data_IF_522978564375
#
_entry.id   IF_522978564375
#
_cell.length_a   1.000
_cell.length_b   1.000
_cell.length_c   1.000
_cell.angle_alpha   90.00
_cell.angle_beta   90.00
_cell.angle_gamma   90.00
#
_symmetry.space_group_name_H-M   'P 1'
#
loop_
_entity.id
_entity.type
_entity.pdbx_description
1 polymer ?
#
# COMPACT_ATOMS: atom_id res chain seq x y z
N UNK A 1 25.72 -2.90 16.81
CA UNK A 1 25.47 -1.89 17.47
C UNK A 1 24.85 -1.42 19.10
N UNK A 2 23.91 -2.74 19.85
CA UNK A 2 23.83 -2.20 21.12
C UNK A 2 25.18 -2.05 21.69
N UNK A 3 26.35 -3.06 21.94
CA UNK A 3 27.21 -3.54 22.73
C UNK A 3 28.06 -2.19 22.68
N UNK A 4 27.85 -1.51 21.01
CA UNK A 4 29.01 0.04 20.93
C UNK A 4 28.35 1.36 21.73
N UNK A 5 27.08 1.05 21.89
CA UNK A 5 26.46 2.34 22.87
C UNK A 5 26.36 1.37 24.15
N UNK A 6 26.88 0.41 24.42
CA UNK A 6 27.06 0.67 26.31
C UNK A 6 25.56 0.30 27.02
N UNK A 7 24.41 -0.56 25.89
CA UNK A 7 23.30 -0.66 25.61
C UNK A 7 23.34 -2.38 26.04
N UNK A 8 22.89 -3.23 26.96
CA UNK A 8 22.63 -4.56 26.35
C UNK A 8 21.74 -4.99 25.61
N UNK A 9 21.52 -5.83 24.19
CA UNK A 9 20.55 -5.77 23.58
C UNK A 9 19.15 -6.58 23.80
N UNK A 10 17.77 -5.99 24.05
CA UNK A 10 16.44 -6.57 24.25
C UNK A 10 16.08 -7.73 23.56
N UNK A 11 15.85 -8.56 23.93
CA UNK A 11 15.37 -9.44 23.15
C UNK A 11 13.55 -9.48 22.91
N UNK A 12 13.06 -8.74 24.32
CA UNK A 12 11.40 -8.66 23.96
C UNK A 12 11.58 -7.01 24.08
N UNK A 13 10.51 -6.48 23.82
CA UNK A 13 9.91 -5.03 23.55
C UNK A 13 8.48 -5.16 23.84
N UNK A 14 7.95 -4.52 25.04
CA UNK A 14 6.59 -4.47 25.63
C UNK A 14 6.04 -2.90 24.93
N UNK A 15 4.97 -3.29 24.14
CA UNK A 15 4.17 -1.73 23.34
C UNK A 15 4.01 -0.86 24.51
N UNK A 16 4.41 0.37 24.16
CA UNK A 16 4.16 1.12 25.32
C UNK A 16 2.64 1.69 25.01
N UNK A 17 2.13 1.86 26.56
CA UNK A 17 0.51 1.97 26.37
C UNK A 17 0.62 3.72 25.81
N UNK A 18 0.09 4.08 25.01
CA UNK A 18 -0.18 5.71 24.37
C UNK A 18 -1.13 6.75 25.01
N UNK A 19 -1.60 7.43 26.33
CA UNK A 19 -2.62 7.59 26.55
C UNK A 19 -3.27 8.71 25.20
N UNK A 20 -2.79 8.94 24.24
CA UNK A 20 -3.76 9.52 22.85
C UNK A 20 -2.99 8.38 21.45
N UNK A 21 -3.87 8.65 20.81
CA UNK A 21 -3.48 7.83 19.50
C UNK A 21 -4.47 7.60 18.09
N UNK A 22 -3.63 9.39 17.99
CA UNK A 22 -4.71 10.12 16.70
C UNK A 22 -4.40 9.52 15.17
N UNK A 23 -3.70 8.24 14.97
CA UNK A 23 -3.96 7.34 14.19
C UNK A 23 -4.94 6.75 13.66
N UNK A 24 -6.13 6.25 15.03
CA UNK A 24 -7.21 5.75 14.53
C UNK A 24 -7.97 6.77 14.30
N UNK A 25 -7.67 8.62 14.32
CA UNK A 25 -8.81 9.03 13.77
C UNK A 25 -8.83 9.87 12.54
N UNK A 26 -7.44 9.07 11.98
CA UNK A 26 -6.86 9.36 10.66
C UNK A 26 -8.39 8.30 9.76
N UNK A 27 -8.94 8.81 8.64
CA UNK A 27 -9.92 9.06 7.46
C UNK A 27 -11.12 7.91 8.49
N UNK A 28 -11.10 7.90 9.84
CA UNK A 28 -12.19 8.03 10.89
C UNK A 28 -13.52 8.40 9.91
N UNK A 29 -14.47 7.37 9.91
CA UNK A 29 -15.93 7.80 9.27
C UNK A 29 -16.03 8.06 7.72
N UNK A 30 -14.77 7.67 7.03
CA UNK A 30 -14.81 7.97 5.77
C UNK A 30 -15.35 6.55 5.11
N UNK A 31 -16.46 6.67 3.77
CA UNK A 31 -16.92 5.72 3.12
C UNK A 31 -15.86 5.22 2.23
N UNK A 32 -16.34 4.08 1.66
CA UNK A 32 -15.70 3.31 0.94
C UNK A 32 -14.84 4.38 -0.37
N UNK A 33 -15.63 5.01 -1.28
CA UNK A 33 -15.96 5.80 -2.26
C UNK A 33 -14.86 7.20 -2.15
N UNK A 34 -14.68 7.36 -0.27
CA UNK A 34 -13.77 8.86 -0.06
C UNK A 34 -12.34 7.86 0.11
N UNK A 35 -12.52 6.52 0.78
CA UNK A 35 -10.89 6.12 0.56
C UNK A 35 -10.28 5.68 -0.25
N UNK A 36 -11.25 5.58 -1.68
CA UNK A 36 -10.93 5.25 -2.67
C UNK A 36 -10.09 6.58 -3.50
N UNK A 37 -10.62 7.40 -3.29
CA UNK A 37 -10.10 9.32 -3.60
C UNK A 37 -8.96 9.80 -2.51
N UNK A 38 -9.08 9.52 -2.01
CA UNK A 38 -7.94 9.69 -0.62
C UNK A 38 -6.57 8.82 -1.11
N UNK A 39 -6.48 7.25 -2.11
CA UNK A 39 -5.90 6.64 -2.01
C UNK A 39 -4.89 7.45 -3.64
N UNK A 40 -6.26 7.58 -4.65
CA UNK A 40 -5.73 8.10 -5.75
C UNK A 40 -5.29 9.44 -5.01
N UNK A 41 -5.52 10.60 -4.41
CA UNK A 41 -4.73 11.50 -3.91
C UNK A 41 -3.23 11.18 -3.46
N UNK A 42 -2.80 10.20 -2.64
CA UNK A 42 -1.76 9.93 -2.38
C UNK A 42 -0.65 9.51 -3.07
N UNK A 43 -1.33 8.40 -4.51
CA UNK A 43 -0.87 8.38 -5.68
C UNK A 43 -0.21 9.27 -5.98
N UNK A 44 -0.96 10.56 -6.27
CA UNK A 44 -0.27 11.70 -7.10
C UNK A 44 0.84 12.27 -5.98
N UNK A 45 1.08 12.16 -5.21
CA UNK A 45 1.90 12.51 -4.27
C UNK A 45 3.39 11.75 -4.16
N UNK A 46 3.26 10.58 -4.71
CA UNK A 46 4.09 9.75 -4.55
C UNK A 46 4.49 9.53 -6.16
N UNK A 47 3.67 9.82 -7.48
CA UNK A 47 4.12 9.81 -8.48
C UNK A 47 3.95 8.52 -9.10
N UNK A 48 2.54 7.86 -8.82
CA UNK A 48 2.26 6.35 -9.29
C UNK A 48 0.75 7.08 -10.40
N UNK A 49 1.05 6.32 -10.47
CA UNK A 49 -0.37 6.16 -11.60
C UNK A 49 -1.36 5.11 -11.14
N UNK A 50 -2.67 5.87 -10.96
CA UNK A 50 -3.90 4.55 -10.72
C UNK A 50 -4.58 4.55 -11.51
N UNK A 51 -5.53 3.56 -12.08
CA UNK A 51 -6.41 3.36 -12.81
C UNK A 51 -7.59 2.76 -12.14
N UNK A 52 -8.90 3.41 -12.14
CA UNK A 52 -10.11 2.25 -11.56
C UNK A 52 -10.37 1.70 -12.81
N UNK A 53 -11.38 0.54 -12.85
CA UNK A 53 -11.90 0.00 -13.86
C UNK A 53 -12.78 -1.34 -13.24
N UNK A 54 -13.75 -1.40 -14.10
CA UNK A 54 -14.59 -3.03 -13.14
C UNK A 54 -14.03 -3.86 -13.26
N UNK A 55 -14.70 -4.57 -12.45
CA UNK A 55 -13.93 -6.02 -12.59
C UNK A 55 -13.51 -6.92 -13.78
N UNK A 56 -14.92 -6.80 -14.70
CA UNK A 56 -15.12 -7.36 -16.16
C UNK A 56 -14.43 -6.88 -17.04
N UNK A 57 -13.32 -5.46 -16.70
CA UNK A 57 -12.93 -4.95 -17.94
C UNK A 57 -11.56 -4.70 -17.68
N UNK A 58 -10.63 -5.57 -15.95
CA UNK A 58 -9.79 -5.60 -15.26
C UNK A 58 -8.66 -6.22 -16.44
N UNK A 59 -8.89 -6.92 -17.31
CA UNK A 59 -8.15 -7.89 -17.99
C UNK A 59 -7.52 -7.16 -19.50
N UNK A 60 -8.69 -6.37 -20.12
CA UNK A 60 -8.43 -5.52 -21.14
C UNK A 60 -7.54 -4.86 -20.29
N UNK A 61 -7.77 -3.75 -19.23
CA UNK A 61 -7.27 -2.61 -18.87
C UNK A 61 -5.45 -2.90 -18.73
N UNK A 62 -5.58 -4.27 -18.24
CA UNK A 62 -3.84 -4.52 -17.83
C UNK A 62 -3.48 -4.45 -19.34
N UNK A 63 -3.69 -5.43 -19.93
CA UNK A 63 -3.09 -5.53 -21.42
C UNK A 63 -2.85 -4.24 -22.58
N UNK A 64 -3.96 -3.05 -22.03
CA UNK A 64 -3.82 -1.98 -22.45
C UNK A 64 -2.28 -1.37 -21.76
N UNK A 65 -2.58 -1.32 -20.50
CA UNK A 65 -1.35 -0.63 -19.60
C UNK A 65 0.04 -1.26 -20.32
N UNK A 66 -0.18 -2.58 -20.48
CA UNK A 66 1.68 -3.31 -20.27
C UNK A 66 2.05 -3.06 -21.56
N UNK A 67 0.80 -2.84 -22.93
CA UNK A 67 1.66 -2.09 -24.17
C UNK A 67 1.39 -1.11 -24.35
N UNK A 68 1.04 0.32 -23.74
CA UNK A 68 1.63 1.46 -23.24
C UNK A 68 2.86 1.76 -22.68
N UNK A 69 2.83 1.32 -21.49
CA UNK A 69 4.54 0.97 -21.14
C UNK A 69 5.27 0.12 -21.66
N UNK A 70 5.27 -0.42 -22.90
CA UNK A 70 6.39 -0.84 -23.49
C UNK A 70 6.57 -2.34 -23.27
N UNK A 71 5.94 -2.83 -21.90
CA UNK A 71 6.26 -4.40 -21.55
C UNK A 71 6.44 -5.25 -22.37
N UNK A 72 7.15 -5.70 -22.72
CA UNK A 72 7.74 -7.20 -23.41
C UNK A 72 7.27 -8.13 -22.64
N UNK A 73 7.72 -8.56 -21.51
CA UNK A 73 6.99 -9.49 -20.81
C UNK A 73 6.89 -8.97 -19.17
N UNK A 74 6.37 -9.84 -18.59
CA UNK A 74 5.24 -9.40 -17.12
C UNK A 74 6.16 -10.49 -15.88
N UNK A 75 6.11 -10.54 -15.08
CA UNK A 75 6.50 -11.32 -14.00
C UNK A 75 4.75 -11.32 -12.80
N UNK A 76 4.44 -12.66 -13.07
CA UNK A 76 3.49 -12.82 -11.94
C UNK A 76 3.86 -14.04 -11.00
N UNK A 77 2.91 -13.87 -9.92
CA UNK A 77 3.05 -14.98 -8.97
C UNK A 77 2.05 -16.13 -9.36
N UNK A 78 2.95 -17.39 -8.95
CA UNK A 78 2.08 -18.57 -9.03
C UNK A 78 2.03 -18.68 -7.99
N UNK A 79 0.27 -18.81 -7.76
CA UNK A 79 -0.06 -18.84 -6.34
C UNK A 79 -1.34 -19.17 -6.45
N UNK A 80 -2.33 -20.38 -6.13
CA UNK A 80 -3.05 -21.37 -6.44
C UNK A 80 -4.51 -21.05 -5.98
N UNK A 81 -4.59 -19.74 -5.44
CA UNK A 81 -5.48 -19.05 -4.63
C UNK A 81 -6.24 -18.20 -5.78
N UNK A 82 -5.31 -17.90 -6.53
CA UNK A 82 -5.79 -16.97 -8.01
C UNK A 82 -5.50 -17.85 -9.11
#
# INVERSE_FOLDING_TARGET
>A
LAKNLGRKRLSEVEKPAWDHNPQWDVLKGASQDELVEVLKKQCLLIHTDVYETASAELPEQIGRLIKEYGGKSVVTWDDPRF
#
